data_IF_113785866364
#
_entry.id   IF_113785866364
#
_cell.length_a   1.000
_cell.length_b   1.000
_cell.length_c   1.000
_cell.angle_alpha   90.00
_cell.angle_beta   90.00
_cell.angle_gamma   90.00
#
_symmetry.space_group_name_H-M   'P 1'
#
loop_
_entity.id
_entity.type
_entity.pdbx_description
1 polymer ?
#
# COMPACT_ATOMS: atom_id res chain seq x y z
N UNK A 1 -18.89 14.53 4.83
CA UNK A 1 -19.15 12.70 4.77
C UNK A 1 -17.73 12.21 4.74
N UNK A 2 -18.04 11.60 6.24
CA UNK A 2 -16.60 10.93 6.35
C UNK A 2 -16.82 9.29 5.93
N UNK A 3 -16.54 9.11 4.48
CA UNK A 3 -16.57 6.98 4.05
C UNK A 3 -16.13 6.41 5.42
N UNK A 4 -16.17 6.04 6.30
CA UNK A 4 -15.16 4.96 6.70
C UNK A 4 -15.91 3.81 6.29
N UNK A 5 -14.49 3.52 5.85
CA UNK A 5 -15.27 2.29 4.70
C UNK A 5 -14.75 0.88 5.93
N UNK A 6 -16.00 0.30 5.79
CA UNK A 6 -16.44 -0.68 6.66
C UNK A 6 -16.19 -2.49 5.68
N UNK A 7 -14.77 -2.44 5.02
CA UNK A 7 -14.27 -3.29 4.15
C UNK A 7 -13.17 -3.82 4.03
N UNK A 8 -11.84 -3.29 4.42
CA UNK A 8 -10.70 -3.24 4.76
C UNK A 8 -10.44 -4.78 5.63
N UNK A 9 -11.01 -5.72 5.29
CA UNK A 9 -10.74 -7.16 6.40
C UNK A 9 -9.23 -7.12 6.11
N UNK A 10 -9.16 -8.40 7.03
CA UNK A 10 -7.65 -9.02 6.66
C UNK A 10 -7.15 -9.72 5.32
N UNK A 11 -7.82 -10.34 4.56
CA UNK A 11 -7.89 -10.15 2.94
C UNK A 11 -6.55 -9.29 2.71
N UNK A 12 -6.92 -8.21 2.83
CA UNK A 12 -5.82 -6.73 2.14
C UNK A 12 -4.56 -7.26 2.94
N UNK A 13 -4.57 -7.56 3.82
CA UNK A 13 -3.42 -8.09 4.66
C UNK A 13 -3.12 -9.37 4.02
N UNK A 14 -3.10 -10.37 3.80
CA UNK A 14 -3.20 -10.95 3.31
C UNK A 14 -2.52 -11.17 1.79
N UNK A 15 -3.44 -9.81 0.97
CA UNK A 15 -2.67 -9.84 -0.12
C UNK A 15 -1.56 -8.35 -0.44
N UNK A 16 -1.22 -7.86 0.84
CA UNK A 16 -0.39 -7.30 0.76
C UNK A 16 1.18 -8.20 1.57
N UNK A 17 0.86 -9.02 1.97
CA UNK A 17 1.73 -10.11 2.47
C UNK A 17 2.67 -10.49 1.30
N UNK A 18 2.16 -10.75 0.41
CA UNK A 18 2.28 -11.56 -1.08
C UNK A 18 3.20 -10.24 -2.23
N UNK A 19 4.18 -9.94 -1.92
CA UNK A 19 4.77 -8.67 -2.68
C UNK A 19 4.16 -8.67 -4.45
N UNK A 20 3.91 -10.08 -4.93
CA UNK A 20 3.61 -9.52 -6.31
C UNK A 20 2.35 -9.28 -6.38
N UNK A 21 1.18 -9.25 -5.34
CA UNK A 21 -0.04 -8.89 -5.57
C UNK A 21 0.16 -7.36 -5.19
N UNK A 22 0.58 -7.56 -3.86
CA UNK A 22 1.31 -5.96 -3.42
C UNK A 22 1.60 -5.36 -4.77
N UNK A 23 2.81 -5.23 -5.48
CA UNK A 23 3.36 -4.66 -6.61
C UNK A 23 1.76 -4.11 -7.57
N UNK A 24 0.99 -5.27 -7.90
CA UNK A 24 0.35 -5.42 -8.60
C UNK A 24 -1.41 -4.19 -8.33
N UNK A 25 -1.08 -4.16 -6.83
CA UNK A 25 -2.29 -3.71 -6.29
C UNK A 25 -1.40 -2.08 -6.50
N UNK A 26 -0.97 -1.62 -5.67
CA UNK A 26 0.20 -0.15 -5.43
C UNK A 26 0.00 0.04 -7.36
N UNK A 27 0.42 -0.49 -8.26
CA UNK A 27 0.23 -0.30 -9.70
C UNK A 27 -0.73 0.26 -10.32
N UNK A 28 -2.29 -0.43 -10.21
CA UNK A 28 -3.45 -0.06 -10.00
C UNK A 28 -3.67 0.92 -9.85
N UNK A 29 -3.20 1.35 -8.14
CA UNK A 29 -3.72 2.62 -7.37
C UNK A 29 -2.82 3.52 -8.33
N UNK A 30 -1.93 3.40 -8.02
CA UNK A 30 -1.19 4.79 -8.89
C UNK A 30 -1.61 4.94 -10.37
N UNK A 31 -1.94 4.34 -10.88
CA UNK A 31 -2.20 4.25 -12.68
C UNK A 31 -0.44 4.00 -13.27
N UNK A 32 0.44 3.69 -12.66
CA UNK A 32 1.69 3.51 -13.23
C UNK A 32 2.32 2.33 -13.13
N UNK A 33 3.37 2.26 -14.33
CA UNK A 33 3.91 1.13 -14.05
C UNK A 33 4.90 1.19 -12.72
N UNK A 34 4.87 0.31 -11.99
CA UNK A 34 5.85 -0.30 -11.06
C UNK A 34 6.49 -1.29 -11.02
N UNK A 35 7.96 -1.27 -11.32
CA UNK A 35 8.97 -2.41 -11.44
C UNK A 35 9.23 -3.56 -10.21
N UNK A 36 9.25 -2.65 -8.91
CA UNK A 36 9.92 -3.10 -8.11
C UNK A 36 8.95 -2.16 -6.88
N UNK A 37 8.56 -3.29 -5.44
CA UNK A 37 8.70 -2.34 -4.42
C UNK A 37 8.98 -3.17 -3.34
N UNK A 38 9.52 -3.04 -1.99
CA UNK A 38 10.00 -3.44 -1.06
C UNK A 38 9.03 -2.57 0.22
N UNK A 39 8.62 -3.81 0.79
CA UNK A 39 8.65 -3.36 2.13
C UNK A 39 9.17 -2.73 3.26
N UNK A 40 8.81 -1.06 3.63
CA UNK A 40 9.53 -0.79 4.71
C UNK A 40 9.13 -1.48 6.34
N UNK A 41 10.02 -0.96 7.18
CA UNK A 41 9.92 -1.97 8.18
C UNK A 41 8.82 -1.35 9.59
N UNK A 42 7.94 -0.23 9.08
CA UNK A 42 6.93 0.36 10.00
C UNK A 42 5.71 -0.49 10.05
N UNK A 43 5.35 -1.17 10.47
CA UNK A 43 3.93 -1.95 10.97
C UNK A 43 3.97 -0.78 11.54
N UNK A 44 2.58 -0.25 11.53
CA UNK A 44 1.95 0.28 12.68
C UNK A 44 0.45 0.06 13.16
N UNK A 45 0.22 0.29 14.10
CA UNK A 45 -1.08 -0.34 14.51
C UNK A 45 -1.65 0.54 15.07
N UNK A 46 -2.49 1.71 14.83
CA UNK A 46 -2.78 3.23 15.39
C UNK A 46 -3.60 3.12 16.11
N UNK A 47 -4.21 2.93 17.06
CA UNK A 47 -5.51 2.71 18.08
C UNK A 47 -6.50 4.36 17.87
N UNK A 48 -7.11 4.39 17.12
CA UNK A 48 -7.50 6.02 16.98
C UNK A 48 -9.02 6.08 18.28
N UNK A 49 -8.05 7.10 19.44
CA UNK A 49 -8.84 7.51 20.67
C UNK A 49 -10.73 7.49 20.54
N UNK A 50 -11.00 8.00 19.51
CA UNK A 50 -11.90 8.50 18.90
C UNK A 50 -13.11 7.94 18.33
N UNK A 51 -12.15 6.11 17.93
CA UNK A 51 -13.25 5.57 16.85
C UNK A 51 -12.65 4.14 17.12
N UNK A 52 -13.93 3.44 16.63
CA UNK A 52 -13.92 1.97 17.43
C UNK A 52 -13.11 1.49 16.57
N UNK A 53 -11.93 1.65 15.56
CA UNK A 53 -11.48 0.73 14.59
C UNK A 53 -10.43 0.68 14.61
N UNK A 54 -9.21 -0.14 14.60
CA UNK A 54 -7.72 -0.37 14.77
C UNK A 54 -7.70 -0.07 12.59
N UNK A 55 -6.06 1.01 12.93
CA UNK A 55 -5.55 0.95 11.40
C UNK A 55 -4.32 0.67 11.17
N UNK A 56 -4.51 -0.58 10.33
CA UNK A 56 -3.37 -1.15 9.98
C UNK A 56 -3.03 -0.40 8.95
N UNK A 57 -1.58 -0.09 9.36
CA UNK A 57 -0.54 0.37 8.03
C UNK A 57 0.58 -0.13 7.25
N UNK A 58 0.79 -0.43 6.21
CA UNK A 58 2.05 -1.08 6.06
C UNK A 58 2.58 -0.26 4.46
N UNK A 59 3.84 0.40 4.54
CA UNK A 59 4.28 1.21 3.60
C UNK A 59 5.21 0.56 2.85
N UNK A 60 5.62 1.04 1.60
CA UNK A 60 6.41 0.19 0.89
C UNK A 60 6.87 1.43 0.01
N UNK A 61 8.56 0.90 -0.53
CA UNK A 61 9.05 2.18 -1.46
C UNK A 61 8.96 1.18 -2.19
N UNK A 62 8.96 2.19 -3.48
CA UNK A 62 8.58 1.66 -4.74
C UNK A 62 9.41 2.12 -6.20
N UNK A 63 10.20 1.17 -6.85
CA UNK A 63 10.65 1.99 -8.34
C UNK A 63 9.77 1.83 -9.64
N UNK A 64 9.34 2.81 -9.82
CA UNK A 64 8.03 3.48 -10.86
C UNK A 64 8.77 3.67 -12.10
N UNK A 65 7.86 2.97 -13.58
CA UNK A 65 9.16 3.64 -14.35
C UNK A 65 8.21 4.65 -15.12
N UNK A 66 8.62 5.69 -15.65
CA UNK A 66 8.38 6.75 -16.27
C UNK A 66 8.12 6.23 -17.78
N UNK A 67 7.26 7.07 -18.39
CA UNK A 67 6.78 7.06 -19.68
C UNK A 67 8.23 7.06 -20.86
N UNK A 68 8.55 8.15 -20.28
CA UNK A 68 10.47 8.21 -20.92
C UNK A 68 11.27 7.28 -21.32
N UNK A 69 11.25 5.81 -20.44
CA UNK A 69 11.77 4.70 -20.17
C UNK A 69 12.31 4.68 -18.90
N UNK A 70 12.82 5.72 -18.22
CA UNK A 70 13.74 6.36 -16.94
C UNK A 70 12.82 5.29 -15.83
N UNK A 71 13.35 5.59 -14.84
CA UNK A 71 12.70 5.20 -13.47
C UNK A 71 13.31 6.24 -12.04
N UNK A 72 12.45 6.28 -11.63
CA UNK A 72 12.15 7.05 -10.26
C UNK A 72 12.05 5.88 -8.98
N UNK A 73 12.57 6.02 -7.75
CA UNK A 73 12.26 5.58 -6.28
C UNK A 73 11.77 6.64 -5.70
N UNK A 74 10.14 5.86 -5.13
CA UNK A 74 9.33 6.59 -4.40
C UNK A 74 9.75 5.45 -2.64
N UNK A 75 9.70 6.16 -1.55
CA UNK A 75 10.08 5.92 -0.14
C UNK A 75 8.74 6.55 0.42
#
# INVERSE_FOLDING_TARGET
MQIANPIYDVVFKYLLEDNDIARLLVATILGREVAEISPLPQEKTIPMEQRRFTVYRLDYSARIRNPDGGYEQVI
#
